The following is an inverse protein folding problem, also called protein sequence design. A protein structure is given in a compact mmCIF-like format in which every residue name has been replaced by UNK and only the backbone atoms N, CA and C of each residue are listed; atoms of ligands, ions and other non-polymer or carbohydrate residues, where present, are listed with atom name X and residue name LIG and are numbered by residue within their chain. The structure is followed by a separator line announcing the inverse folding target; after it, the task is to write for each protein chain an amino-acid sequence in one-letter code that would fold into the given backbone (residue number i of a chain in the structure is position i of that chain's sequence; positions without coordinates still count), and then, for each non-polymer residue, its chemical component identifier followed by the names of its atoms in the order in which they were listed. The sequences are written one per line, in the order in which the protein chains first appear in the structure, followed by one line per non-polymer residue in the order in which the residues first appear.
data_IF_690686532924
#
_entry.id   IF_690686532924
#
_cell.length_a   1.000
_cell.length_b   1.000
_cell.length_c   1.000
_cell.angle_alpha   90.00
_cell.angle_beta   90.00
_cell.angle_gamma   90.00
#
_symmetry.space_group_name_H-M   'P 1'
#
loop_
_entity.id
_entity.type
_entity.pdbx_description
1 polymer ?
#
# COMPACT_ATOMS: atom_id res chain seq x y z
N UNK A 1 -12.21 -16.99 -5.04
CA UNK A 1 -12.35 -15.63 -4.13
C UNK A 1 -11.07 -14.62 -4.72
N UNK A 2 -11.94 -13.12 -4.38
CA UNK A 2 -11.15 -12.17 -5.43
C UNK A 2 -10.59 -11.56 -4.67
N UNK A 3 -9.39 -10.93 -5.16
CA UNK A 3 -8.63 -10.51 -3.89
C UNK A 3 -8.60 -8.53 -4.68
N UNK A 4 -8.95 -7.36 -4.37
CA UNK A 4 -8.77 -6.45 -4.67
C UNK A 4 -7.38 -5.39 -3.74
N UNK A 5 -6.50 -5.42 -4.46
CA UNK A 5 -5.51 -4.13 -4.51
C UNK A 5 -5.88 -3.13 -4.55
N UNK A 6 -5.96 -1.78 -3.30
CA UNK A 6 -5.83 -0.07 -3.85
C UNK A 6 -4.82 0.50 -3.15
N UNK A 7 -4.08 1.28 -3.61
CA UNK A 7 -3.02 2.16 -3.58
C UNK A 7 -2.30 2.63 -4.56
N UNK A 8 -1.21 3.74 -4.09
CA UNK A 8 -0.45 4.86 -5.11
C UNK A 8 0.40 3.74 -5.99
N UNK A 9 1.65 4.28 -6.17
CA UNK A 9 2.48 3.82 -7.44
C UNK A 9 3.26 3.05 -6.70
N UNK A 10 3.30 2.67 -5.13
CA UNK A 10 4.15 1.08 -5.02
C UNK A 10 3.09 -0.08 -5.26
N UNK A 11 1.58 0.13 -5.20
CA UNK A 11 0.62 -1.00 -5.19
C UNK A 11 0.45 -1.11 -7.17
N UNK A 12 0.28 0.15 -8.16
CA UNK A 12 0.34 0.40 -9.64
C UNK A 12 1.51 -0.70 -10.01
N UNK A 13 2.44 0.22 -9.96
CA UNK A 13 3.98 -0.84 -10.04
C UNK A 13 4.20 -0.89 -11.64
N UNK A 14 3.73 0.16 -12.46
CA UNK A 14 3.41 -0.40 -13.76
C UNK A 14 2.24 -1.24 -14.10
N UNK A 15 1.65 -1.26 -13.98
CA UNK A 15 0.37 -1.87 -13.77
C UNK A 15 -0.40 -1.56 -15.40
N UNK A 16 -0.63 -2.63 -16.10
CA UNK A 16 -1.33 -2.20 -17.11
C UNK A 16 -3.21 -1.78 -17.26
N UNK A 17 -3.61 -1.77 -18.65
CA UNK A 17 -4.79 -0.94 -18.30
C UNK A 17 -6.23 -1.74 -18.58
N UNK A 18 -5.58 -3.33 -18.93
CA UNK A 18 -6.78 -4.72 -18.85
C UNK A 18 -7.13 -4.63 -17.35
N UNK A 19 -7.25 -3.71 -16.38
CA UNK A 19 -7.73 -3.80 -15.22
C UNK A 19 -8.89 -4.33 -14.46
N UNK A 20 -9.94 -4.78 -15.65
CA UNK A 20 -11.15 -5.61 -15.35
C UNK A 20 -10.79 -6.81 -15.44
N UNK A 21 -9.61 -7.55 -16.38
CA UNK A 21 -9.18 -8.93 -16.62
C UNK A 21 -8.52 -9.59 -14.95
N UNK A 22 -9.02 -10.37 -14.42
CA UNK A 22 -8.63 -10.89 -13.10
C UNK A 22 -6.78 -11.37 -13.74
N UNK A 23 -5.81 -11.37 -12.83
CA UNK A 23 -4.95 -11.92 -12.67
C UNK A 23 -4.04 -11.82 -14.35
N UNK A 24 -4.33 -10.82 -14.11
CA UNK A 24 -3.62 -9.76 -16.31
C UNK A 24 -3.25 -8.19 -15.56
N UNK A 25 -2.22 -7.85 -16.10
CA UNK A 25 -1.93 -6.38 -16.33
C UNK A 25 -1.79 -5.98 -14.76
N UNK A 26 -0.96 -6.78 -13.83
CA UNK A 26 -1.11 -6.27 -12.61
C UNK A 26 0.47 -5.36 -12.06
N UNK A 27 1.36 -5.13 -12.91
CA UNK A 27 2.34 -4.58 -12.82
C UNK A 27 3.52 -5.43 -12.33
N UNK A 28 4.68 -4.44 -12.07
CA UNK A 28 6.04 -5.76 -11.68
C UNK A 28 6.29 -5.40 -10.04
N UNK A 29 5.41 -5.42 -9.74
CA UNK A 29 5.20 -4.95 -8.18
C UNK A 29 4.42 -6.31 -7.43
N UNK A 30 4.27 -5.89 -5.58
CA UNK A 30 4.05 -6.92 -4.91
C UNK A 30 2.95 -7.30 -5.58
N UNK A 31 2.05 -6.82 -5.66
CA UNK A 31 0.70 -7.76 -6.12
C UNK A 31 0.81 -8.63 -7.09
N UNK A 32 1.59 -8.28 -8.03
CA UNK A 32 1.58 -9.58 -9.17
C UNK A 32 2.61 -10.52 -8.44
N UNK A 33 3.76 -10.13 -7.77
CA UNK A 33 4.31 -11.83 -6.82
C UNK A 33 3.09 -12.49 -5.94
N UNK A 34 2.43 -11.68 -5.08
CA UNK A 34 1.20 -12.52 -4.50
C UNK A 34 0.34 -13.06 -5.22
N UNK A 35 -0.01 -12.68 -6.57
CA UNK A 35 -0.63 -13.06 -7.17
C UNK A 35 -0.49 -14.13 -8.10
N UNK A 36 1.13 -14.05 -8.39
CA UNK A 36 1.91 -15.08 -8.74
C UNK A 36 1.89 -16.52 -7.70
N UNK A 37 2.11 -16.16 -6.61
CA UNK A 37 2.18 -17.38 -5.01
C UNK A 37 0.56 -17.94 -5.27
N UNK A 38 -0.65 -17.20 -4.85
CA UNK A 38 -1.58 -18.03 -4.58
C UNK A 38 -2.66 -18.27 -5.48
N UNK A 39 -2.13 -17.68 -7.12
CA UNK A 39 -2.99 -18.58 -8.18
C UNK A 39 -1.98 -19.78 -8.38
N UNK A 40 -0.64 -19.64 -8.23
CA UNK A 40 0.08 -21.25 -8.31
C UNK A 40 -0.51 -22.34 -7.42
N UNK A 41 -1.14 -22.18 -6.43
CA UNK A 41 -1.43 -22.53 -5.43
C UNK A 41 -3.35 -23.29 -5.67
N UNK A 42 -3.71 -22.00 -6.27
CA UNK A 42 -5.41 -22.50 -6.03
C UNK A 42 -5.66 -21.06 -7.74
N UNK A 43 -6.01 -22.43 -8.61
CA UNK A 43 -6.31 -21.17 -9.84
C UNK A 43 -7.57 -20.62 -9.97
N UNK A 44 -8.53 -20.66 -9.03
CA UNK A 44 -9.63 -20.38 -9.25
C UNK A 44 -9.37 -18.89 -8.25
N UNK A 45 -8.57 -17.83 -7.31
CA UNK A 45 -8.20 -17.03 -7.12
C UNK A 45 -8.05 -15.93 -8.25
N UNK A 46 -9.36 -14.73 -8.16
CA UNK A 46 -8.85 -13.67 -8.82
C UNK A 46 -7.87 -12.17 -8.11
N UNK A 47 -7.59 -12.28 -8.45
CA UNK A 47 -6.13 -10.85 -7.88
C UNK A 47 -6.61 -9.53 -9.14
N UNK A 48 -6.89 -8.45 -8.53
CA UNK A 48 -7.26 -6.86 -9.26
C UNK A 48 -6.57 -5.75 -8.73
N UNK A 49 -5.28 -5.60 -9.94
CA UNK A 49 -4.54 -4.28 -9.25
C UNK A 49 -5.74 -3.08 -9.63
N UNK A 50 -6.13 -1.97 -8.65
CA UNK A 50 -6.26 -0.51 -8.83
C UNK A 50 -5.58 0.04 -8.41
N UNK A 51 -4.16 0.20 -8.29
CA UNK A 51 -3.47 1.13 -7.87
C UNK A 51 -3.42 2.35 -8.67
N UNK A 52 -3.14 3.39 -8.15
CA UNK A 52 -2.96 4.57 -9.55
C UNK A 52 -1.72 5.46 -9.41
N UNK A 53 -0.75 5.34 -9.69
CA UNK A 53 0.45 6.02 -9.30
C UNK A 53 0.19 7.36 -8.92
N UNK A 54 0.93 8.04 -8.09
CA UNK A 54 0.69 9.75 -7.56
C UNK A 54 -0.24 9.70 -6.51
N UNK A 55 -1.45 8.87 -6.17
CA UNK A 55 -2.92 8.91 -6.08
C UNK A 55 -2.61 9.35 -4.03
N UNK A 56 -2.49 10.27 -3.85
CA UNK A 56 -2.85 10.73 -1.97
C UNK A 56 -4.62 9.86 -1.62
N UNK A 57 -4.86 9.97 -0.31
CA UNK A 57 -5.75 9.49 -0.32
C UNK A 57 -7.21 9.97 -0.77
N UNK A 58 -6.98 10.83 -1.01
CA UNK A 58 -7.72 12.12 -1.53
C UNK A 58 -8.45 11.38 -3.16
N UNK A 59 -7.11 11.33 -3.53
CA UNK A 59 -7.26 11.01 -4.86
C UNK A 59 -8.21 9.36 -5.31
N UNK A 60 -7.90 8.69 -4.77
CA UNK A 60 -8.36 7.34 -4.22
C UNK A 60 -9.59 7.31 -4.00
N UNK A 61 -9.83 8.33 -3.06
CA UNK A 61 -11.87 8.62 -2.60
C UNK A 61 -11.99 8.68 -3.87
N UNK A 62 -11.74 10.18 -4.83
CA UNK A 62 -12.83 10.74 -6.05
C UNK A 62 -12.95 9.26 -6.79
N UNK A 63 -12.14 8.29 -7.59
CA UNK A 63 -12.58 7.30 -7.76
C UNK A 63 -13.30 6.08 -7.15
N UNK A 64 -13.25 6.45 -5.82
CA UNK A 64 -13.63 4.66 -5.06
C UNK A 64 -14.88 4.01 -5.63
N UNK A 65 -15.97 4.92 -6.25
CA UNK A 65 -17.00 3.87 -6.41
C UNK A 65 -16.90 3.04 -7.33
N UNK A 66 -16.18 3.76 -8.74
CA UNK A 66 -15.67 3.01 -10.02
C UNK A 66 -14.78 1.98 -9.39
N UNK A 67 -13.95 2.26 -8.52
CA UNK A 67 -12.51 1.39 -8.44
C UNK A 67 -12.54 0.17 -7.40
N UNK A 68 -13.48 0.54 -6.81
CA UNK A 68 -13.73 -0.50 -5.43
C UNK A 68 -15.13 -0.66 -5.22
N UNK A 69 -16.01 0.01 -4.79
CA UNK A 69 -17.44 -0.13 -4.26
C UNK A 69 -18.24 -0.91 -5.26
N UNK A 70 -18.41 -0.37 -6.85
CA UNK A 70 -18.91 -0.98 -7.96
C UNK A 70 -18.23 -2.79 -8.11
N UNK A 71 -17.47 -2.93 -7.80
CA UNK A 71 -16.33 -4.20 -7.61
C UNK A 71 -16.97 -5.50 -6.87
N UNK A 72 -16.55 -6.50 -7.50
CA UNK A 72 -17.04 -7.94 -5.90
C UNK A 72 -15.76 -8.48 -5.89
N UNK A 73 -15.66 -8.28 -4.32
CA UNK A 73 -14.12 -8.81 -4.05
C UNK A 73 -14.81 -9.80 -2.43
N UNK A 74 -14.04 -10.69 -2.11
CA UNK A 74 -13.78 -10.97 -1.02
C UNK A 74 -12.60 -10.56 -0.03
N UNK A 75 -11.13 -10.22 -0.59
CA UNK A 75 -10.57 -10.05 -0.08
C UNK A 75 -9.80 -8.13 -0.31
N UNK A 76 -9.96 -7.14 0.42
CA UNK A 76 -9.45 -5.81 0.12
C UNK A 76 -8.25 -5.62 1.17
N UNK A 77 -6.87 -5.01 0.09
CA UNK A 77 -6.10 -4.39 0.28
C UNK A 77 -5.75 -3.16 0.41
N UNK A 78 -5.10 -2.64 1.13
CA UNK A 78 -5.07 -0.81 0.53
C UNK A 78 -3.77 -0.22 1.30
N UNK A 79 -2.85 0.29 0.46
CA UNK A 79 -1.71 0.98 0.95
C UNK A 79 -1.69 2.63 0.30
N UNK A 80 -1.87 3.57 1.28
CA UNK A 80 -1.34 4.78 0.99
C UNK A 80 -0.56 5.58 1.92
N UNK A 81 -0.87 6.72 1.68
CA UNK A 81 -0.27 7.87 2.81
C UNK A 81 1.22 8.66 2.09
N UNK A 82 2.12 7.67 1.37
CA UNK A 82 3.32 8.53 1.16
C UNK A 82 3.16 9.86 -0.19
N UNK A 83 2.10 9.51 -0.35
CA UNK A 83 2.01 10.84 -1.65
C UNK A 83 1.36 12.29 -0.99
N UNK A 84 0.65 11.79 0.35
CA UNK A 84 -0.28 12.71 1.10
C UNK A 84 1.15 13.19 1.79
N UNK A 85 1.99 12.41 2.12
CA UNK A 85 3.32 13.14 2.73
C UNK A 85 4.10 14.25 1.68
N UNK A 86 4.73 13.65 0.62
CA UNK A 86 5.44 14.08 -0.01
C UNK A 86 4.67 15.75 -1.14
N UNK A 87 3.41 15.30 -1.77
CA UNK A 87 2.81 16.40 -1.88
C UNK A 87 2.27 17.66 -1.11
N UNK A 88 2.43 17.26 0.20
CA UNK A 88 1.91 17.87 1.36
C UNK A 88 3.32 18.94 1.65
N UNK A 89 4.26 18.38 1.96
CA UNK A 89 5.65 19.26 1.88
C UNK A 89 6.21 19.43 1.27
N UNK A 90 6.02 19.14 -0.41
CA UNK A 90 6.66 19.58 -1.98
C UNK A 90 5.93 20.53 -2.69
N UNK A 91 4.42 20.47 -1.98
CA UNK A 91 3.84 21.54 -3.15
C UNK A 91 2.64 22.10 -2.56
N UNK A 92 2.70 21.56 -1.18
CA UNK A 92 1.57 22.19 -0.20
C UNK A 92 0.01 21.76 -0.74
N UNK A 93 0.04 20.37 -1.37
CA UNK A 93 -1.13 19.62 -1.87
C UNK A 93 -1.25 18.42 -1.24
N UNK A 94 -0.81 17.96 -0.51
CA UNK A 94 -0.91 16.60 0.55
C UNK A 94 -2.18 17.01 1.62
N UNK A 95 -2.96 15.43 2.21
CA UNK A 95 -3.86 15.62 3.35
C UNK A 95 -2.84 15.86 4.30
N UNK A 96 -3.51 17.15 4.95
CA UNK A 96 -3.53 16.56 6.76
C UNK A 96 -3.66 15.99 7.33
N UNK A 97 -3.28 15.34 8.53
CA UNK A 97 -3.50 14.35 9.82
C UNK A 97 -5.02 13.90 9.50
N UNK A 98 -5.49 15.29 9.69
CA UNK A 98 -7.34 14.82 10.13
C UNK A 98 -7.93 14.70 8.96
N UNK A 99 -7.71 15.11 7.78
CA UNK A 99 -8.46 14.81 6.59
C UNK A 99 -7.77 13.65 5.95
N UNK A 100 -6.48 12.89 6.50
CA UNK A 100 -6.15 11.42 5.98
C UNK A 100 -6.69 10.34 6.50
N UNK A 101 -6.89 10.75 7.66
CA UNK A 101 -7.88 9.78 8.73
C UNK A 101 -9.64 10.09 8.58
N UNK A 102 -9.75 11.10 8.36
CA UNK A 102 -11.38 11.26 7.68
C UNK A 102 -11.53 10.46 6.78
N UNK A 103 -11.11 10.81 5.30
CA UNK A 103 -11.49 10.24 4.51
C UNK A 103 -11.04 8.75 4.24
N UNK A 104 -9.85 8.27 4.74
CA UNK A 104 -9.60 6.89 5.20
C UNK A 104 -10.53 5.58 6.23
N UNK A 105 -10.97 7.12 7.28
CA UNK A 105 -12.37 6.32 8.28
C UNK A 105 -13.22 6.11 6.98
N UNK A 106 -13.93 6.91 6.24
CA UNK A 106 -15.07 7.06 5.30
C UNK A 106 -15.11 5.91 4.61
N UNK A 107 -13.91 5.45 3.65
CA UNK A 107 -13.46 4.35 2.77
C UNK A 107 -13.60 3.24 2.98
N UNK A 108 -12.60 2.93 4.56
CA UNK A 108 -13.27 1.57 5.07
C UNK A 108 -14.50 1.14 5.81
N UNK A 109 -14.94 2.07 6.00
CA UNK A 109 -16.61 2.19 6.66
C UNK A 109 -17.54 1.89 5.51
N UNK A 110 -17.35 2.65 4.22
CA UNK A 110 -18.02 1.76 2.80
C UNK A 110 -17.87 0.36 2.75
N UNK A 111 -16.65 0.40 2.60
CA UNK A 111 -16.39 -1.41 2.37
C UNK A 111 -16.82 -2.44 3.32
N UNK A 112 -16.88 -1.58 4.78
CA UNK A 112 -17.63 -3.06 6.03
C UNK A 112 -18.92 -2.72 5.54
N UNK A 113 -19.72 -1.84 5.73
CA UNK A 113 -20.84 -1.46 5.09
C UNK A 113 -21.27 -2.53 3.71
N UNK A 114 -20.57 -2.03 2.91
CA UNK A 114 -21.31 -2.96 1.66
C UNK A 114 -20.35 -4.15 1.08
N UNK A 115 -19.93 -4.98 2.37
CA UNK A 115 -19.30 -6.24 2.14
C UNK A 115 -18.97 -6.58 3.89
N UNK A 116 -19.94 -6.79 4.79
CA UNK A 116 -19.75 -6.78 5.71
C UNK A 116 -18.50 -8.89 6.37
N UNK A 117 -18.55 -9.39 5.59
CA UNK A 117 -17.48 -10.16 5.48
C UNK A 117 -16.37 -10.55 4.73
N UNK A 118 -15.58 -9.47 4.48
CA UNK A 118 -14.92 -8.93 3.57
C UNK A 118 -13.75 -9.25 4.57
N UNK A 119 -12.61 -9.27 4.15
CA UNK A 119 -11.45 -9.80 4.91
C UNK A 119 -10.60 -7.98 4.46
N UNK A 120 -9.80 -7.68 5.51
CA UNK A 120 -9.46 -6.43 5.52
C UNK A 120 -8.45 -6.34 5.02
N UNK A 121 -6.82 -6.25 4.44
CA UNK A 121 -5.35 -6.17 5.08
C UNK A 121 -4.82 -4.90 4.96
N UNK A 122 -4.86 -4.01 5.82
CA UNK A 122 -4.03 -2.68 5.53
C UNK A 122 -2.66 -1.88 5.95
N UNK A 123 -1.69 -1.68 4.61
CA UNK A 123 -0.56 -1.72 4.83
C UNK A 123 -0.32 -0.32 5.56
N UNK A 124 0.77 0.14 6.31
CA UNK A 124 1.09 0.72 7.03
C UNK A 124 1.87 1.21 5.58
N UNK A 125 2.22 3.30 5.51
CA UNK A 125 3.26 3.31 4.42
C UNK A 125 4.51 3.72 4.92
N UNK A 126 5.19 3.42 4.16
CA UNK A 126 6.93 3.96 4.70
C UNK A 126 7.48 4.61 3.36
N UNK A 127 9.01 4.55 4.10
CA UNK A 127 10.11 5.33 3.75
C UNK A 127 11.09 4.42 3.57
N UNK A 128 12.47 4.75 3.40
CA UNK A 128 13.69 4.40 3.53
C UNK A 128 14.79 5.78 3.48
N UNK A 129 15.69 5.40 4.53
CA UNK A 129 16.47 6.27 4.52
C UNK A 129 18.23 5.95 3.82
N UNK A 130 17.99 6.18 2.57
CA UNK A 130 19.43 6.11 1.52
C UNK A 130 20.45 6.76 1.79
N UNK A 131 21.40 6.15 1.77
CA UNK A 131 23.16 7.11 2.07
C UNK A 131 23.10 7.60 0.99
N UNK A 132 22.66 9.18 0.74
CA UNK A 132 22.77 9.32 -0.86
C UNK A 132 23.99 10.66 -0.64
N UNK A 133 24.86 10.63 -1.61
CA UNK A 133 25.66 11.85 -2.06
C UNK A 133 25.52 12.38 -3.43
N UNK A 134 24.16 11.47 -4.37
CA UNK A 134 24.43 11.86 -5.39
C UNK A 134 22.75 11.82 -5.72
N UNK A 135 22.06 11.45 -4.72
CA UNK A 135 20.70 11.90 -4.93
C UNK A 135 20.27 13.18 -4.42
N UNK A 136 19.42 13.77 -4.98
CA UNK A 136 18.76 14.57 -4.77
C UNK A 136 17.14 14.65 -3.90
N UNK A 137 17.38 13.09 -3.07
CA UNK A 137 16.35 13.25 -2.81
C UNK A 137 15.55 14.22 -1.54
N UNK A 138 15.16 14.66 -1.43
CA UNK A 138 14.20 15.42 -0.24
C UNK A 138 14.38 15.18 0.58
N UNK A 139 13.71 14.05 0.68
CA UNK A 139 13.74 13.18 2.22
C UNK A 139 15.17 12.55 2.75
N UNK A 140 16.23 12.63 1.96
CA UNK A 140 17.09 12.80 3.41
C UNK A 140 17.62 14.28 3.87
N UNK A 141 17.26 15.33 3.06
CA UNK A 141 17.87 16.48 3.92
C UNK A 141 16.71 16.85 5.13
N UNK A 142 15.45 16.01 4.79
CA UNK A 142 14.59 16.82 5.56
C UNK A 142 13.56 15.06 6.22
N UNK A 143 14.58 14.38 6.18
CA UNK A 143 14.17 12.99 7.31
C UNK A 143 13.39 12.78 8.12
N UNK A 144 13.52 13.89 9.39
CA UNK A 144 12.78 13.93 10.34
C UNK A 144 11.47 14.32 10.32
N UNK A 145 11.34 15.35 9.20
CA UNK A 145 9.93 15.86 9.04
C UNK A 145 9.56 14.34 7.98
N UNK A 146 9.65 13.89 7.33
CA UNK A 146 9.43 12.61 6.70
C UNK A 146 8.82 11.60 7.50
N UNK A 147 10.09 11.27 8.24
CA UNK A 147 9.58 10.03 8.91
C UNK A 147 8.48 10.39 10.18
N UNK A 148 8.08 11.35 11.01
CA UNK A 148 7.50 12.04 11.44
C UNK A 148 6.13 11.66 10.84
N UNK A 149 6.02 12.19 9.69
CA UNK A 149 4.56 12.04 9.17
C UNK A 149 4.04 10.89 8.53
N UNK A 150 5.27 10.19 8.10
CA UNK A 150 4.60 9.20 8.05
C UNK A 150 4.54 7.89 9.29
N UNK A 151 5.06 7.85 10.25
CA UNK A 151 5.01 7.33 11.43
C UNK A 151 3.41 7.68 11.88
N UNK A 152 3.01 8.85 12.12
CA UNK A 152 1.83 9.31 12.41
C UNK A 152 0.60 9.30 11.67
N UNK A 153 0.97 8.75 9.98
CA UNK A 153 -0.12 8.23 9.20
C UNK A 153 -0.01 6.29 9.11
N UNK A 154 1.03 6.20 9.94
CA UNK A 154 0.93 4.65 10.07
C UNK A 154 0.02 4.14 11.43
N UNK A 155 0.23 4.68 12.58
CA UNK A 155 -0.49 5.07 13.52
C UNK A 155 -2.01 5.25 13.38
N UNK A 156 -2.29 6.01 12.40
CA UNK A 156 -3.68 6.29 11.94
C UNK A 156 -4.23 5.03 11.04
N UNK A 157 -3.07 4.51 10.68
CA UNK A 157 -4.09 3.06 9.44
C UNK A 157 -4.28 1.72 10.65
N UNK A 158 -2.80 2.22 11.79
CA UNK A 158 -2.95 0.40 12.26
C UNK A 158 -4.68 1.07 13.43
N UNK A 159 -4.56 2.04 14.10
CA UNK A 159 -6.56 2.54 14.15
C UNK A 159 -7.06 2.27 13.91
N UNK A 160 -7.75 2.80 12.51
CA UNK A 160 -8.22 2.45 11.41
C UNK A 160 -8.57 0.70 11.38
N UNK A 161 -7.42 0.31 11.23
CA UNK A 161 -7.60 -1.74 11.00
C UNK A 161 -7.95 -2.03 11.87
N UNK A 162 -7.28 -1.74 13.28
CA UNK A 162 -8.36 -2.13 14.45
C UNK A 162 -10.27 -1.63 14.66
N UNK A 163 -10.48 -0.29 14.15
CA UNK A 163 -12.12 0.22 14.20
C UNK A 163 -12.93 -0.58 13.29
N UNK A 164 -12.40 -1.26 12.34
CA UNK A 164 -13.08 -2.02 11.41
C UNK A 164 -12.76 -3.76 11.58
N UNK A 165 -11.80 -3.81 12.07
CA UNK A 165 -11.88 -5.27 12.28
C UNK A 165 -10.61 -5.68 10.81
N UNK A 166 -10.04 -5.00 10.07
CA UNK A 166 -9.35 -5.37 9.40
C UNK A 166 -7.33 -5.99 10.00
N UNK A 167 -6.42 -6.81 9.50
CA UNK A 167 -5.35 -6.64 9.94
C UNK A 167 -4.33 -5.69 9.20
N UNK A 168 -3.81 -5.63 10.21
CA UNK A 168 -2.74 -4.43 10.31
C UNK A 168 -1.38 -4.82 10.06
N UNK A 169 -0.58 -4.44 8.43
CA UNK A 169 0.40 -5.01 8.13
C UNK A 169 1.82 -3.86 8.55
N UNK A 170 2.85 -3.66 9.55
CA UNK A 170 3.01 -2.55 9.99
C UNK A 170 4.65 -2.90 9.04
N UNK A 171 4.61 -2.41 7.20
CA UNK A 171 5.89 -2.51 6.51
C UNK A 171 6.70 -1.77 6.92
N UNK A 172 6.43 -0.71 7.88
CA UNK A 172 7.60 0.31 7.75
C UNK A 172 8.50 -0.12 9.21
N UNK A 173 7.68 -0.86 9.92
CA UNK A 173 8.91 -2.12 11.21
C UNK A 173 9.46 -3.04 10.54
N UNK A 174 8.34 -3.80 9.75
CA UNK A 174 9.24 -4.69 8.86
C UNK A 174 10.46 -3.84 7.89
N UNK A 175 10.45 -2.84 7.07
CA UNK A 175 11.61 -3.08 6.50
C UNK A 175 12.85 -1.74 7.49
N UNK A 176 12.38 -1.70 8.23
CA UNK A 176 13.45 -0.80 9.25
C UNK A 176 14.09 -2.17 9.89
N UNK A 177 13.59 -2.99 9.78
CA UNK A 177 13.75 -4.53 10.92
C UNK A 177 15.19 -5.36 9.40
N UNK A 178 14.30 -5.11 8.38
CA UNK A 178 15.22 -6.08 7.15
C UNK A 178 16.66 -5.21 6.87
N UNK A 179 16.50 -3.26 7.15
CA UNK A 179 17.61 -2.87 6.78
C UNK A 179 18.92 -2.78 7.68
N UNK A 180 18.24 -3.20 9.13
CA UNK A 180 19.22 -3.25 10.34
C UNK A 180 19.62 -5.29 9.66
N UNK A 181 18.87 -5.89 9.75
CA UNK A 181 19.08 -7.65 10.06
C UNK A 181 20.16 -8.21 8.70
N UNK A 182 19.38 -7.86 7.54
CA UNK A 182 19.84 -8.41 6.06
C UNK A 182 20.61 -7.30 4.90
N UNK A 183 20.05 -6.21 5.14
CA UNK A 183 21.22 -5.49 3.86
C UNK A 183 20.72 -3.86 3.88
N UNK A 184 21.39 -3.05 3.60
CA UNK A 184 21.14 -1.34 3.47
C UNK A 184 20.09 -1.30 2.99
N UNK A 185 19.74 0.61 3.53
CA UNK A 185 18.39 0.85 2.39
C UNK A 185 18.43 1.11 0.38
N UNK A 186 18.94 0.75 0.12
CA UNK A 186 19.68 0.82 -0.73
C UNK A 186 19.21 -0.97 -2.01
N UNK A 187 19.48 -1.72 -1.26
CA UNK A 187 18.71 -2.97 -1.37
C UNK A 187 17.06 -3.14 -1.58
N UNK A 188 16.56 -2.12 -0.71
CA UNK A 188 14.92 -2.35 -0.60
C UNK A 188 14.08 -1.63 -1.27
N UNK A 189 15.14 -0.16 -2.00
CA UNK A 189 14.54 0.85 -2.54
C UNK A 189 15.24 1.51 -3.72
N UNK A 190 14.71 2.31 -4.83
CA UNK A 190 15.32 2.82 -5.89
C UNK A 190 15.84 4.27 -5.24
N UNK A 191 14.75 5.14 -4.42
CA UNK A 191 14.64 6.26 -4.21
C UNK A 191 13.82 7.35 -3.28
N UNK A 192 14.36 6.28 -1.72
CA UNK A 192 13.45 6.40 -1.01
C UNK A 192 12.25 6.24 -0.68
N UNK A 193 11.28 6.01 -1.67
CA UNK A 193 9.99 5.20 -1.70
C UNK A 193 9.65 4.16 -2.25
N UNK A 194 9.80 4.09 -3.32
CA UNK A 194 10.00 3.04 -4.38
C UNK A 194 10.58 1.63 -4.11
N UNK A 195 9.96 0.52 -3.94
CA UNK A 195 10.28 -0.82 -3.55
C UNK A 195 11.20 -1.07 -5.07
N UNK A 196 12.72 -1.91 -4.61
CA UNK A 196 13.08 -2.71 -5.41
C UNK A 196 12.52 -3.78 -5.32
N UNK A 197 12.75 -4.91 -6.51
CA UNK A 197 12.24 -6.44 -6.80
C UNK A 197 11.98 -7.09 -5.36
N UNK A 198 13.23 -7.09 -4.59
CA UNK A 198 13.57 -7.30 -3.32
C UNK A 198 12.83 -6.68 -2.44
N UNK A 199 12.59 -5.31 -2.38
CA UNK A 199 11.25 -4.69 -1.13
C UNK A 199 10.22 -5.29 -1.21
N UNK A 200 9.67 -5.33 -3.08
CA UNK A 200 8.22 -5.96 -3.48
C UNK A 200 8.28 -7.14 -2.78
N UNK A 201 9.16 -7.96 -3.32
CA UNK A 201 8.87 -9.28 -2.46
C UNK A 201 8.34 -9.87 -1.31
N UNK A 202 9.30 -8.60 -0.50
CA UNK A 202 9.45 -9.04 1.07
C UNK A 202 7.93 -8.06 1.50
N UNK A 203 7.46 -7.24 1.02
CA UNK A 203 5.82 -6.83 1.27
C UNK A 203 5.05 -8.55 0.74
N UNK A 204 5.43 -8.65 -0.34
CA UNK A 204 4.39 -10.08 -1.04
C UNK A 204 4.37 -11.33 -0.03
N UNK A 205 5.98 -11.43 0.90
CA UNK A 205 5.68 -11.97 1.75
C UNK A 205 5.25 -12.36 3.21
N UNK A 206 5.27 -10.91 3.79
CA UNK A 206 4.67 -10.68 4.79
C UNK A 206 3.34 -10.35 5.17
N UNK A 207 2.73 -9.63 3.59
CA UNK A 207 1.14 -10.37 2.88
C UNK A 207 0.10 -11.72 3.11
N UNK A 208 1.66 -12.36 2.47
CA UNK A 208 1.02 -13.85 2.51
C UNK A 208 1.00 -14.36 3.56
N UNK A 209 2.04 -14.29 4.20
CA UNK A 209 1.52 -14.78 5.80
C UNK A 209 1.11 -14.68 6.41
N UNK A 210 0.73 -12.99 6.67
CA UNK A 210 -0.35 -13.00 7.04
C UNK A 210 -2.00 -12.87 6.81
N UNK A 211 -2.42 -13.29 5.46
CA UNK A 211 -3.50 -13.75 4.91
C UNK A 211 -3.34 -15.16 5.05
N UNK A 212 -2.94 -15.98 5.44
CA UNK A 212 -2.40 -17.83 4.74
C UNK A 212 -3.17 -18.41 5.59
N UNK A 213 -4.42 -17.98 6.63
CA UNK A 213 -5.38 -18.44 6.97
C UNK A 213 -7.14 -18.36 6.39
N UNK A 214 -6.70 -17.49 5.49
CA UNK A 214 -7.74 -16.74 4.31
C UNK A 214 -7.57 -17.42 3.43
N UNK A 215 -6.21 -17.71 2.68
CA UNK A 215 -6.28 -18.13 1.08
C UNK A 215 -5.99 -19.64 1.21
#
# INVERSE_FOLDING_TARGET
MKILFQGDSITDSGRGKNITVPNRDLGDGYVNLIAAHVTCDNPKIEVYNRGVSGNRIADAFARWIEDTLNLEFDVFSALFGINDTGFGLRLNMGSDMQRFEFIYDRMLYEVREKRPDCKMIIIAPFIFKMKDEQNSCDIYNDWNIWYKSIRQRGEIVEKLADKYGARFLPMFDIFEKAQRDIAPAEHWSQDCIHPTPAGHELIARSWIDMMKDVL
#
